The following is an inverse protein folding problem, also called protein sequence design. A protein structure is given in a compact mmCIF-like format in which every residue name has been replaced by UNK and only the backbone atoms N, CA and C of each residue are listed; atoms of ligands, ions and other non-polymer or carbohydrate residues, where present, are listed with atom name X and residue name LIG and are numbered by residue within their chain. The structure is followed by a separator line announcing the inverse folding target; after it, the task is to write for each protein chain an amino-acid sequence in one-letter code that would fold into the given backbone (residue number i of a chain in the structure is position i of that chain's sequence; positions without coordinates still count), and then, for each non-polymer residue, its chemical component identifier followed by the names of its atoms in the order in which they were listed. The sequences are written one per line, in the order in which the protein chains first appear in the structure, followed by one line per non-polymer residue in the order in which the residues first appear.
data_IF_772570705532
#
_entry.id   IF_772570705532
#
_cell.length_a   1.000
_cell.length_b   1.000
_cell.length_c   1.000
_cell.angle_alpha   90.00
_cell.angle_beta   90.00
_cell.angle_gamma   90.00
#
_symmetry.space_group_name_H-M   'P 1'
#
loop_
_entity.id
_entity.type
_entity.pdbx_description
1 polymer ?
#
# COMPACT_ATOMS: atom_id res chain seq x y z
N UNK A 1 18.32 -3.20 13.90
CA UNK A 1 16.66 -2.38 12.86
C UNK A 1 16.82 -3.54 11.70
N UNK A 2 15.83 -3.81 11.56
CA UNK A 2 15.08 -4.56 10.58
C UNK A 2 15.16 -3.39 9.31
N UNK A 3 15.18 -3.56 8.04
CA UNK A 3 14.42 -3.04 7.08
C UNK A 3 12.77 -2.60 7.25
N UNK A 4 12.41 -3.77 7.64
CA UNK A 4 10.91 -3.48 7.67
C UNK A 4 10.69 -2.84 9.07
N UNK A 5 11.39 -3.10 10.21
CA UNK A 5 10.87 -2.33 11.26
C UNK A 5 11.06 -0.67 11.38
N UNK A 6 11.83 0.01 10.03
CA UNK A 6 12.31 1.11 10.12
C UNK A 6 10.80 1.73 8.71
N UNK A 7 10.01 0.73 8.53
CA UNK A 7 9.20 0.49 7.13
C UNK A 7 7.76 0.63 7.97
N UNK A 8 7.80 0.14 9.29
CA UNK A 8 6.21 -0.39 10.23
C UNK A 8 6.69 1.38 11.34
N UNK A 9 7.42 1.75 11.17
CA UNK A 9 7.65 3.10 11.90
C UNK A 9 7.69 4.46 11.32
N UNK A 10 7.57 4.11 10.34
CA UNK A 10 7.02 5.38 9.30
C UNK A 10 5.48 5.30 9.53
N UNK A 11 4.64 6.81 9.88
CA UNK A 11 2.90 6.70 10.11
C UNK A 11 2.74 7.26 8.50
N UNK A 12 2.23 6.47 8.15
CA UNK A 12 1.59 6.78 6.97
C UNK A 12 -0.19 6.66 7.24
N UNK A 13 -1.13 7.51 6.45
CA UNK A 13 -2.72 7.27 6.25
C UNK A 13 -3.02 6.58 5.02
N UNK A 14 -4.06 6.86 5.14
CA UNK A 14 -4.99 6.13 3.91
C UNK A 14 -4.51 7.06 3.22
N UNK A 15 -4.90 8.23 3.00
CA UNK A 15 -4.78 9.27 2.14
C UNK A 15 -3.28 9.43 1.35
N UNK A 16 -2.33 9.15 2.51
CA UNK A 16 -0.62 8.83 1.92
C UNK A 16 -1.15 7.67 0.92
N UNK A 17 -1.85 7.03 1.22
CA UNK A 17 -1.96 5.38 -0.03
C UNK A 17 -2.21 5.53 -1.05
N UNK A 18 -3.61 6.38 -0.90
CA UNK A 18 -4.29 7.01 -2.20
C UNK A 18 -3.54 8.22 -2.92
N UNK A 19 -2.54 8.73 -2.59
CA UNK A 19 -1.83 9.92 -3.24
C UNK A 19 -0.58 9.18 -4.15
N UNK A 20 -0.09 7.65 -3.06
CA UNK A 20 0.88 7.21 -3.56
C UNK A 20 0.21 6.26 -4.80
N UNK A 21 -0.83 6.04 -4.78
CA UNK A 21 -1.55 4.71 -6.00
C UNK A 21 -1.21 5.99 -6.83
N UNK A 22 -2.28 6.79 -6.92
CA UNK A 22 -2.80 7.93 -8.01
C UNK A 22 -1.14 8.72 -8.73
N UNK A 23 0.18 8.49 -7.44
CA UNK A 23 1.19 9.18 -8.53
C UNK A 23 1.81 7.64 -9.34
N UNK A 24 1.76 6.15 -8.84
CA UNK A 24 1.95 5.02 -9.69
C UNK A 24 0.85 5.31 -10.79
N UNK A 25 -0.49 5.30 -10.96
CA UNK A 25 -1.12 5.15 -11.76
C UNK A 25 -1.05 6.45 -12.84
N UNK A 26 -0.24 7.42 -12.82
CA UNK A 26 -0.22 8.31 -13.30
C UNK A 26 1.29 8.40 -14.52
N UNK A 27 1.64 7.08 -14.09
CA UNK A 27 2.92 6.48 -14.94
C UNK A 27 2.63 6.07 -15.68
N UNK A 28 3.31 5.97 -17.60
CA UNK A 28 3.08 5.00 -18.57
C UNK A 28 3.24 3.71 -17.97
N UNK A 29 1.95 2.83 -19.25
CA UNK A 29 1.52 1.52 -18.45
C UNK A 29 2.82 0.58 -18.85
N UNK A 30 3.78 1.10 -19.05
CA UNK A 30 5.09 0.43 -19.39
C UNK A 30 6.05 0.66 -18.22
N UNK A 31 5.95 1.59 -17.37
CA UNK A 31 6.69 1.99 -16.47
C UNK A 31 6.12 1.55 -14.82
N UNK A 32 4.51 1.50 -14.95
CA UNK A 32 3.76 0.94 -13.49
C UNK A 32 4.68 -0.31 -12.68
N UNK A 33 4.88 -1.30 -13.65
CA UNK A 33 5.33 -2.76 -13.50
C UNK A 33 7.23 -2.62 -12.69
N UNK A 34 7.52 -1.10 -13.16
CA UNK A 34 8.83 -0.82 -12.63
C UNK A 34 9.46 0.01 -11.45
N UNK A 35 9.57 -1.14 -10.63
CA UNK A 35 9.67 -0.53 -8.83
C UNK A 35 10.92 0.27 -9.54
N UNK A 36 11.60 0.82 -10.02
CA UNK A 36 12.70 1.64 -10.37
C UNK A 36 12.32 2.97 -10.62
N UNK A 37 11.07 2.78 -11.74
CA UNK A 37 10.25 3.76 -12.11
C UNK A 37 9.32 4.53 -11.03
N UNK A 38 8.33 3.36 -10.29
CA UNK A 38 7.59 3.77 -9.10
C UNK A 38 8.02 4.50 -7.95
N UNK A 39 9.52 4.15 -7.58
CA UNK A 39 10.27 4.29 -6.55
C UNK A 39 10.72 5.67 -6.73
N UNK A 40 11.09 5.97 -7.80
CA UNK A 40 11.53 7.52 -8.68
C UNK A 40 10.85 8.65 -8.43
N UNK A 41 9.54 8.10 -9.28
CA UNK A 41 8.65 8.58 -9.06
C UNK A 41 7.72 9.65 -7.77
N UNK A 42 7.90 7.98 -6.57
CA UNK A 42 7.26 8.40 -5.44
C UNK A 42 8.04 9.76 -4.52
N UNK A 43 9.45 9.57 -4.62
CA UNK A 43 10.48 10.23 -4.31
C UNK A 43 10.15 11.59 -4.54
N UNK A 44 10.41 12.06 -5.87
CA UNK A 44 9.93 13.49 -6.17
C UNK A 44 8.76 13.73 -5.66
N UNK A 45 7.70 12.99 -5.51
CA UNK A 45 6.28 13.78 -4.89
C UNK A 45 6.74 13.93 -3.67
N UNK A 46 7.34 13.25 -2.79
CA UNK A 46 7.04 13.05 -1.28
C UNK A 46 8.12 13.89 -0.78
N UNK A 47 9.41 14.24 -1.70
CA UNK A 47 10.79 15.55 -1.02
C UNK A 47 9.91 16.60 -1.55
N UNK A 48 8.83 16.79 -1.59
CA UNK A 48 8.72 18.11 -2.09
C UNK A 48 6.89 18.54 -1.55
N UNK A 49 6.64 17.58 -0.38
CA UNK A 49 5.54 18.38 0.32
C UNK A 49 5.54 18.80 1.56
N UNK A 50 6.56 18.91 2.03
CA UNK A 50 7.06 19.43 3.59
C UNK A 50 6.49 18.88 4.39
N UNK A 51 5.44 17.91 4.61
CA UNK A 51 4.93 17.03 5.37
C UNK A 51 5.19 16.93 6.67
N UNK A 52 5.03 16.94 8.16
CA UNK A 52 5.52 16.41 9.27
C UNK A 52 5.76 15.07 9.34
N UNK A 53 6.89 14.58 9.92
CA UNK A 53 7.17 13.15 9.57
C UNK A 53 7.46 12.48 8.14
N UNK A 54 7.46 12.98 6.83
CA UNK A 54 7.88 13.17 5.85
C UNK A 54 9.60 13.76 5.12
N UNK A 55 10.39 14.01 6.76
CA UNK A 55 11.51 14.49 7.22
C UNK A 55 12.50 13.31 6.10
N UNK A 56 12.34 12.20 5.50
CA UNK A 56 13.07 11.16 4.98
C UNK A 56 12.15 10.75 3.97
N UNK A 57 11.64 11.06 2.91
CA UNK A 57 11.02 10.40 1.47
C UNK A 57 11.52 8.82 1.18
N UNK A 58 12.75 8.63 1.62
CA UNK A 58 13.29 7.40 1.42
C UNK A 58 12.59 6.62 2.03
N UNK A 59 12.19 6.60 3.20
CA UNK A 59 11.67 6.42 4.36
C UNK A 59 10.33 5.74 4.00
N UNK A 60 9.75 6.86 3.44
CA UNK A 60 8.53 7.19 3.44
C UNK A 60 8.00 6.41 1.92
N UNK A 61 8.90 6.12 1.65
CA UNK A 61 8.36 5.50 -0.35
C UNK A 61 8.40 3.94 0.04
N UNK A 62 9.63 3.48 0.39
CA UNK A 62 10.34 2.45 1.25
C UNK A 62 8.90 1.61 1.87
N UNK A 63 8.27 2.55 2.57
CA UNK A 63 7.23 2.01 3.70
C UNK A 63 6.08 1.50 2.69
N UNK A 64 5.71 2.55 1.58
CA UNK A 64 5.04 2.38 0.63
C UNK A 64 5.07 1.44 -0.06
N UNK A 65 6.29 1.17 -1.16
CA UNK A 65 6.43 0.32 -1.67
C UNK A 65 6.37 -1.13 -1.10
N UNK A 66 6.57 -1.38 -0.06
CA UNK A 66 6.38 -2.73 0.98
C UNK A 66 5.11 -2.72 0.99
N UNK A 67 4.23 -1.39 1.64
CA UNK A 67 3.26 -1.87 1.34
C UNK A 67 1.66 -2.42 0.39
N UNK A 68 2.96 -1.63 -0.82
CA UNK A 68 2.01 -2.36 -2.28
C UNK A 68 1.91 -3.30 -2.28
N UNK A 69 3.58 -4.10 -2.41
CA UNK A 69 3.70 -5.67 -2.38
C UNK A 69 3.24 -6.52 -1.69
N UNK A 70 3.05 -6.07 -0.47
CA UNK A 70 2.19 -7.09 0.67
C UNK A 70 0.65 -6.97 0.04
N UNK A 71 0.03 -5.89 -0.35
CA UNK A 71 -1.02 -6.11 -0.83
C UNK A 71 -0.92 -6.91 -2.23
N UNK A 72 -0.22 -6.62 -3.35
CA UNK A 72 -0.17 -7.64 -4.51
C UNK A 72 0.20 -8.68 -4.15
N UNK A 73 0.65 -9.43 -2.87
CA UNK A 73 0.86 -10.47 -2.50
C UNK A 73 -0.50 -11.25 -1.94
N UNK A 74 -1.35 -10.36 -1.10
CA UNK A 74 -2.15 -10.86 -0.57
C UNK A 74 -3.55 -10.77 -1.21
N UNK A 75 -3.02 -10.28 -2.37
CA UNK A 75 -4.57 -10.35 -3.65
C UNK A 75 -4.03 -11.81 -4.00
N UNK A 76 -2.85 -12.24 -4.95
CA UNK A 76 -2.39 -13.13 -5.63
C UNK A 76 -2.14 -14.47 -5.19
N UNK A 77 -1.97 -14.38 -3.39
CA UNK A 77 -1.42 -15.93 -2.95
C UNK A 77 -3.00 -16.44 -1.91
N UNK A 78 -3.57 -15.54 -1.62
CA UNK A 78 -4.12 -15.84 -0.09
C UNK A 78 -5.55 -16.46 0.15
N UNK A 79 -6.46 -14.96 -0.55
CA UNK A 79 -7.58 -14.70 -0.16
C UNK A 79 -8.74 -14.68 -1.59
N UNK A 80 -9.51 -15.13 -1.48
CA UNK A 80 -10.86 -14.64 -2.51
C UNK A 80 -11.08 -13.67 -1.30
N UNK A 81 -11.28 -13.40 -0.07
CA UNK A 81 -12.26 -12.23 0.50
C UNK A 81 -11.65 -10.81 0.20
N UNK A 82 -10.43 -10.53 -0.64
CA UNK A 82 -9.88 -9.46 -1.14
C UNK A 82 -11.32 -9.33 -2.96
N UNK A 83 -11.43 -10.34 -2.84
CA UNK A 83 -12.93 -9.92 -4.52
C UNK A 83 -13.66 -9.55 -4.02
N UNK A 84 -13.81 -7.94 -3.98
CA UNK A 84 -14.76 -7.29 -3.94
C UNK A 84 -13.96 -5.80 -3.52
N UNK A 85 -13.19 -5.84 -3.23
CA UNK A 85 -12.05 -4.90 -2.33
C UNK A 85 -11.50 -4.37 -3.49
N UNK A 86 -11.46 -5.00 -4.74
CA UNK A 86 -10.24 -4.67 -5.84
C UNK A 86 -10.97 -5.42 -7.23
N UNK A 87 -11.23 -3.97 -8.35
CA UNK A 87 -11.86 -4.35 -9.03
C UNK A 87 -10.91 -4.75 -10.52
N UNK A 88 -10.60 -5.35 -11.17
CA UNK A 88 -10.14 -5.51 -12.24
C UNK A 88 -10.77 -5.33 -13.55
N UNK A 89 -10.12 -3.40 -14.09
CA UNK A 89 -10.53 -2.97 -15.04
C UNK A 89 -9.86 -3.31 -16.14
N UNK A 90 -9.78 -4.26 -17.33
CA UNK A 90 -8.71 -4.43 -17.80
C UNK A 90 -7.52 -4.43 -17.25
N UNK A 91 -6.29 -3.59 -18.26
CA UNK A 91 -5.18 -3.25 -17.90
C UNK A 91 -4.66 -2.45 -16.35
N UNK A 92 -5.42 -2.70 -15.60
CA UNK A 92 -5.50 -1.65 -14.40
C UNK A 92 -5.49 -2.18 -13.42
N UNK A 93 -4.78 -2.05 -12.38
CA UNK A 93 -5.39 -1.67 -10.48
C UNK A 93 -6.05 -0.37 -10.14
N UNK A 94 -7.20 -0.35 -11.04
CA UNK A 94 -7.66 1.20 -10.62
C UNK A 94 -8.78 1.25 -10.05
N UNK A 95 -9.28 0.64 -9.62
CA UNK A 95 -10.24 0.73 -8.44
C UNK A 95 -10.16 -0.03 -7.59
N UNK A 96 -8.95 0.37 -6.50
CA UNK A 96 -8.55 0.05 -5.08
C UNK A 96 -9.73 0.95 -4.17
N UNK A 97 -10.49 0.61 -3.15
CA UNK A 97 -11.00 0.42 -2.29
C UNK A 97 -10.49 1.22 -1.53
N UNK A 98 -11.06 2.51 -1.18
CA UNK A 98 -9.91 3.72 -0.11
C UNK A 98 -9.90 3.15 1.06
N UNK A 99 -10.91 2.07 2.33
CA UNK A 99 -10.59 1.04 2.95
C UNK A 99 -9.74 0.32 2.95
N UNK A 100 -9.42 -0.16 1.71
CA UNK A 100 -8.37 -1.16 1.70
C UNK A 100 -6.89 -0.46 1.69
N UNK A 101 -6.83 1.00 1.43
CA UNK A 101 -5.65 1.84 1.08
C UNK A 101 -5.14 1.92 2.57
N UNK A 102 -6.46 2.15 3.39
CA UNK A 102 -6.45 2.59 5.01
C UNK A 102 -6.15 1.71 5.77
N UNK A 103 -6.65 0.17 5.59
CA UNK A 103 -5.69 -0.82 6.28
C UNK A 103 -3.91 -0.71 6.12
N UNK A 104 -4.01 -0.81 4.54
CA UNK A 104 -2.53 -1.58 4.36
C UNK A 104 -2.10 -0.04 4.60
N UNK A 105 -2.09 1.33 4.83
CA UNK A 105 -1.54 2.22 5.49
C UNK A 105 -1.02 1.46 7.13
N UNK A 106 -1.99 1.23 7.79
CA UNK A 106 -1.69 0.91 9.14
C UNK A 106 -1.37 -0.28 9.66
N UNK A 107 -1.57 -1.36 8.48
CA UNK A 107 -1.44 -2.46 9.19
C UNK A 107 -0.02 -3.07 9.21
N UNK A 108 0.61 -3.78 10.11
CA UNK A 108 1.97 -4.22 10.18
C UNK A 108 2.71 -4.96 9.19
N UNK A 109 3.41 -4.39 8.83
CA UNK A 109 4.11 -5.55 7.71
C UNK A 109 4.59 -6.84 8.52
N UNK A 110 4.32 -7.96 7.93
CA UNK A 110 5.56 -8.77 8.66
C UNK A 110 6.18 -9.78 7.83
N UNK A 111 7.79 -10.48 8.05
CA UNK A 111 8.20 -11.21 7.11
C UNK A 111 7.47 -12.64 6.97
N UNK A 112 6.81 -13.20 5.83
CA UNK A 112 6.67 -14.73 5.30
C UNK A 112 7.01 -15.08 4.44
N UNK A 113 7.88 -16.01 5.02
CA UNK A 113 8.89 -17.35 3.94
C UNK A 113 9.69 -16.26 3.57
N UNK A 114 10.62 -15.23 3.82
CA UNK A 114 11.71 -14.64 3.54
C UNK A 114 10.99 -12.85 2.59
N UNK A 115 9.75 -13.12 2.55
CA UNK A 115 9.24 -11.81 2.23
C UNK A 115 8.17 -11.49 2.58
N UNK A 116 8.26 -9.61 2.52
CA UNK A 116 7.44 -8.94 3.29
C UNK A 116 6.09 -9.15 3.27
N UNK A 117 5.17 -8.90 3.72
CA UNK A 117 3.54 -9.49 3.43
C UNK A 117 2.82 -8.64 4.67
N UNK A 118 1.66 -8.85 4.83
CA UNK A 118 0.62 -8.85 5.65
C UNK A 118 0.04 -10.13 6.27
N UNK A 119 -0.11 -10.08 7.54
CA UNK A 119 -1.03 -10.91 8.24
C UNK A 119 -1.82 -11.26 7.77
N UNK A 120 -2.99 -12.12 6.69
CA UNK A 120 -4.05 -12.27 5.57
C UNK A 120 -5.11 -11.61 7.14
N UNK A 121 -5.17 -12.45 7.90
CA UNK A 121 -6.06 -12.81 8.67
C UNK A 121 -6.74 -11.66 9.61
N UNK A 122 -5.38 -11.35 10.23
CA UNK A 122 -5.26 -9.85 10.67
C UNK A 122 -5.83 -8.61 9.84
N UNK A 123 -5.11 -8.48 8.51
CA UNK A 123 -5.59 -7.61 7.81
C UNK A 123 -7.26 -7.71 7.50
N UNK A 124 -7.61 -8.82 7.03
CA UNK A 124 -9.42 -8.98 6.61
C UNK A 124 -9.98 -8.36 8.00
N UNK A 125 -10.34 -8.98 9.34
CA UNK A 125 -10.49 -8.34 10.22
C UNK A 125 -10.38 -7.39 10.63
N UNK A 126 -9.65 -6.41 10.08
CA UNK A 126 -9.18 -4.58 10.25
C UNK A 126 -10.05 -4.40 9.41
N UNK A 127 -9.98 -4.99 7.88
CA UNK A 127 -10.87 -3.88 6.49
C UNK A 127 -12.16 -4.40 7.37
N UNK A 128 -12.81 -5.33 7.53
CA UNK A 128 -14.29 -5.65 8.08
C UNK A 128 -14.73 -4.40 9.03
N UNK A 129 -13.63 -4.62 10.17
CA UNK A 129 -14.28 -3.78 11.26
C UNK A 129 -14.38 -2.11 10.79
N UNK A 130 -13.21 -1.81 9.79
CA UNK A 130 -13.75 -0.21 9.01
C UNK A 130 -14.56 0.01 8.26
N UNK A 131 -15.18 -1.48 7.49
CA UNK A 131 -16.32 -1.32 6.63
C UNK A 131 -17.56 -0.97 7.15
N UNK A 132 -17.98 -2.02 8.63
CA UNK A 132 -18.62 -2.23 9.29
C UNK A 132 -18.86 -0.53 9.87
N UNK A 133 -18.14 -0.05 10.29
CA UNK A 133 -18.03 1.03 10.57
C UNK A 133 -18.79 2.29 9.81
N UNK A 134 -18.22 2.14 8.54
CA UNK A 134 -18.85 3.10 7.26
C UNK A 134 -20.19 2.38 6.82
N UNK A 135 -20.99 1.53 7.33
CA UNK A 135 -22.24 0.90 6.92
C UNK A 135 -21.93 -0.33 5.57
N UNK A 136 -20.95 -0.70 5.01
CA UNK A 136 -20.77 -0.91 4.13
C UNK A 136 -20.79 -2.73 4.14
N UNK A 137 -20.92 -3.11 5.11
CA UNK A 137 -21.05 -4.71 5.20
C UNK A 137 -22.62 -5.52 5.13
#
# INVERSE_FOLDING_TARGET
MSVLDRANKVALSGDDMVEALGVVNDLPPEDRRSMQARTVRLLQHFEGTGRPGFYNAGEVVMAIEFRFWALAKLHLTEHRGLAGWILPTGDRFDYVKDELLSVAATEPLVEIDGRVAFDAESFIDHLLAISEEHGRA
#
